data_IF_785201860699
#
_entry.id   IF_785201860699
#
_cell.length_a   1.000
_cell.length_b   1.000
_cell.length_c   1.000
_cell.angle_alpha   90.00
_cell.angle_beta   90.00
_cell.angle_gamma   90.00
#
_symmetry.space_group_name_H-M   'P 1'
#
loop_
_entity.id
_entity.type
_entity.pdbx_description
1 polymer ?
#
# COMPACT_ATOMS: atom_id res chain seq x y z
N UNK A 1 32.04 16.17 14.22
CA UNK A 1 32.02 15.00 13.05
C UNK A 1 31.22 14.03 13.89
N UNK A 2 31.71 13.65 15.39
CA UNK A 2 31.21 12.55 16.35
C UNK A 2 30.16 12.87 17.34
N UNK A 3 30.24 14.31 17.78
CA UNK A 3 28.59 15.75 18.18
C UNK A 3 27.86 15.51 17.25
N UNK A 4 27.72 15.72 16.08
CA UNK A 4 26.52 16.02 15.42
C UNK A 4 25.70 14.72 15.46
N UNK A 5 25.92 13.42 15.69
CA UNK A 5 25.59 11.80 15.43
C UNK A 5 24.35 11.70 16.85
N UNK A 6 24.46 12.49 17.46
CA UNK A 6 24.22 12.69 18.96
C UNK A 6 22.94 13.30 19.23
N UNK A 7 22.35 13.64 18.21
CA UNK A 7 21.37 14.82 18.38
C UNK A 7 19.88 14.09 17.54
N UNK A 8 19.44 13.23 18.56
CA UNK A 8 18.34 12.27 19.12
C UNK A 8 17.17 13.23 18.51
N UNK A 9 17.03 14.25 17.96
CA UNK A 9 15.84 15.68 17.45
C UNK A 9 16.30 15.73 15.85
N UNK A 10 17.14 15.22 15.24
CA UNK A 10 17.39 15.20 14.34
C UNK A 10 16.26 13.88 12.78
N UNK A 11 14.96 13.70 13.31
CA UNK A 11 14.52 12.48 12.18
C UNK A 11 15.03 13.18 10.66
N UNK A 12 15.96 12.01 10.22
CA UNK A 12 16.08 12.29 8.62
C UNK A 12 14.95 12.55 7.73
N UNK A 13 15.29 13.17 7.05
CA UNK A 13 13.69 13.47 5.94
C UNK A 13 13.99 12.07 5.47
N UNK A 14 12.15 11.37 5.33
CA UNK A 14 11.80 10.65 4.95
C UNK A 14 12.46 10.02 3.42
N UNK A 15 13.03 8.87 3.31
CA UNK A 15 13.77 8.87 2.50
C UNK A 15 13.08 8.60 0.96
N UNK A 16 12.71 9.96 0.17
CA UNK A 16 11.28 9.47 -0.93
C UNK A 16 11.87 9.15 -1.79
N UNK A 17 11.35 7.83 -2.29
CA UNK A 17 11.43 6.97 -3.22
C UNK A 17 11.53 7.71 -5.08
N UNK A 18 12.16 7.03 -5.91
CA UNK A 18 12.35 7.41 -7.04
C UNK A 18 10.91 7.82 -7.72
N UNK A 19 9.99 6.70 -7.32
CA UNK A 19 8.75 6.57 -7.96
C UNK A 19 7.94 7.72 -7.55
N UNK A 20 7.97 7.92 -6.14
CA UNK A 20 7.34 9.34 -5.77
C UNK A 20 7.88 10.43 -6.19
N UNK A 21 9.32 10.35 -6.82
CA UNK A 21 10.01 11.77 -7.13
C UNK A 21 9.39 11.53 -8.66
N UNK A 22 9.71 10.67 -9.24
CA UNK A 22 8.87 10.85 -10.46
C UNK A 22 7.26 11.04 -10.84
N UNK A 23 6.29 10.59 -10.07
CA UNK A 23 5.19 11.50 -10.05
C UNK A 23 5.11 12.96 -9.45
N UNK A 24 5.97 13.47 -8.70
CA UNK A 24 6.43 14.86 -8.54
C UNK A 24 7.21 15.74 -9.55
N UNK A 25 8.16 14.67 -10.60
CA UNK A 25 8.53 15.51 -10.94
C UNK A 25 8.05 15.54 -12.76
N UNK A 26 6.63 14.60 -13.15
CA UNK A 26 6.41 14.72 -14.02
C UNK A 26 4.87 15.78 -14.34
N UNK A 27 5.03 16.45 -12.73
CA UNK A 27 3.49 17.62 -12.99
C UNK A 27 2.13 16.40 -12.34
N UNK A 28 2.32 15.16 -11.89
CA UNK A 28 1.40 14.47 -11.51
C UNK A 28 0.95 15.01 -10.10
N UNK A 29 -0.71 15.73 -9.59
CA UNK A 29 -0.71 15.47 -8.46
C UNK A 29 -0.65 14.16 -7.55
N UNK A 30 -0.45 15.27 -6.02
CA UNK A 30 -0.59 13.95 -4.98
C UNK A 30 -1.56 13.91 -3.82
N UNK A 31 -2.14 13.33 -3.56
CA UNK A 31 -2.40 13.36 -1.97
C UNK A 31 -1.82 13.00 -0.73
N UNK A 32 -1.95 13.27 0.40
CA UNK A 32 -1.65 13.42 1.52
C UNK A 32 -2.27 11.84 2.49
N UNK A 33 -1.76 11.15 3.07
CA UNK A 33 -2.12 9.97 3.48
C UNK A 33 -1.58 10.06 4.87
N UNK A 34 -2.15 9.56 5.64
CA UNK A 34 -1.66 9.13 7.19
C UNK A 34 -2.09 8.23 7.88
N UNK A 35 -0.59 7.64 8.65
CA UNK A 35 -0.92 6.32 9.84
C UNK A 35 -0.64 7.08 10.92
N UNK A 36 -0.59 5.95 11.67
CA UNK A 36 0.17 6.00 12.94
C UNK A 36 1.60 6.85 13.26
N UNK A 37 2.38 6.91 12.30
CA UNK A 37 3.59 7.02 11.55
C UNK A 37 3.65 8.37 11.42
N UNK A 38 2.81 9.27 10.89
CA UNK A 38 2.47 10.33 10.41
C UNK A 38 2.07 10.33 8.58
N UNK A 39 2.51 11.55 8.42
CA UNK A 39 2.24 11.54 6.93
C UNK A 39 2.74 11.23 5.88
N UNK A 40 2.49 10.80 4.95
CA UNK A 40 3.28 10.66 3.63
C UNK A 40 2.60 11.01 2.16
N UNK A 41 2.93 11.48 1.41
CA UNK A 41 2.56 11.94 0.02
C UNK A 41 2.72 10.42 -0.85
N UNK A 42 1.33 10.16 -1.47
CA UNK A 42 0.73 8.98 -2.38
C UNK A 42 0.43 9.87 -3.66
N UNK A 43 0.62 9.72 -5.03
CA UNK A 43 0.19 10.04 -6.23
C UNK A 43 -1.16 9.54 -6.22
N UNK A 44 -1.91 10.87 -6.94
CA UNK A 44 -3.25 11.28 -6.45
C UNK A 44 -4.18 9.96 -7.94
N UNK A 45 -3.37 9.56 -8.77
CA UNK A 45 -3.40 8.27 -9.70
C UNK A 45 -3.12 6.68 -9.26
N UNK A 46 -2.93 6.60 -7.75
CA UNK A 46 -2.58 5.22 -7.14
C UNK A 46 -3.83 5.08 -6.22
N UNK A 47 -4.32 4.03 -6.24
CA UNK A 47 -5.01 3.37 -4.63
C UNK A 47 -4.75 3.45 -3.79
N UNK A 48 -3.53 3.22 -3.33
CA UNK A 48 -2.97 2.16 -2.55
C UNK A 48 -2.58 3.30 -0.81
N UNK A 49 -2.60 3.43 0.03
CA UNK A 49 -2.56 4.44 1.53
C UNK A 49 -0.76 4.18 1.54
N UNK A 50 -1.09 5.05 2.89
CA UNK A 50 0.17 5.22 3.76
C UNK A 50 1.27 4.91 4.04
N UNK A 51 0.51 3.55 4.03
CA UNK A 51 2.04 2.32 5.06
C UNK A 51 2.37 1.32 3.52
N UNK A 52 1.21 1.18 2.11
CA UNK A 52 1.85 0.90 1.36
C UNK A 52 3.43 2.01 0.88
N UNK A 53 2.54 3.64 0.78
CA UNK A 53 3.80 4.34 0.69
C UNK A 53 5.41 4.03 1.59
N UNK A 54 5.11 3.49 2.94
CA UNK A 54 6.12 3.43 3.84
C UNK A 54 6.62 1.99 3.20
N UNK A 55 6.08 1.26 2.84
CA UNK A 55 6.91 -0.09 2.67
C UNK A 55 7.39 0.27 1.64
N UNK A 56 6.98 1.13 0.63
CA UNK A 56 7.75 0.71 -0.16
C UNK A 56 9.62 1.69 0.36
N UNK A 57 9.60 2.77 0.74
CA UNK A 57 10.79 3.21 1.68
C UNK A 57 11.13 2.67 1.82
N UNK A 58 10.89 1.75 2.93
CA UNK A 58 12.00 0.93 3.81
C UNK A 58 12.58 -0.68 2.97
N UNK A 59 11.42 -1.24 1.91
CA UNK A 59 12.21 -2.10 1.78
C UNK A 59 12.33 -2.31 0.25
N UNK A 60 13.12 -1.28 -0.44
CA UNK A 60 13.50 -0.97 -1.66
C UNK A 60 14.51 -2.09 -1.70
N UNK A 61 14.27 -3.28 -2.02
CA UNK A 61 15.36 -4.56 -1.69
C UNK A 61 14.90 -5.03 -3.28
N UNK A 62 16.00 -5.57 -4.06
CA UNK A 62 16.10 -6.43 -5.72
C UNK A 62 14.76 -5.85 -6.00
N UNK A 63 14.49 -7.00 -7.46
CA UNK A 63 13.31 -5.94 -8.43
C UNK A 63 12.09 -6.65 -8.54
N UNK A 64 12.02 -8.02 -7.63
CA UNK A 64 11.45 -8.84 -7.61
C UNK A 64 9.97 -8.03 -6.87
N UNK A 65 8.99 -8.05 -7.99
CA UNK A 65 7.38 -7.38 -7.28
C UNK A 65 6.83 -8.87 -6.67
N UNK A 66 5.35 -8.35 -6.07
CA UNK A 66 4.52 -9.22 -5.53
C UNK A 66 3.96 -10.56 -6.41
N UNK A 67 3.83 -11.15 -7.01
CA UNK A 67 3.48 -12.05 -7.98
C UNK A 67 2.43 -12.34 -8.27
N UNK A 68 1.33 -11.96 -9.34
CA UNK A 68 0.51 -12.02 -9.58
C UNK A 68 -0.51 -12.71 -9.22
N UNK A 69 0.18 -14.39 -8.71
CA UNK A 69 -1.04 -14.80 -8.11
C UNK A 69 -1.49 -14.79 -6.62
N UNK A 70 -0.67 -14.10 -5.74
CA UNK A 70 -0.20 -13.55 -5.26
C UNK A 70 -1.50 -12.37 -4.75
N UNK A 71 -1.38 -11.66 -5.16
CA UNK A 71 -2.01 -10.53 -5.55
C UNK A 71 -3.42 -10.72 -5.93
N UNK A 72 -3.95 -11.81 -6.81
CA UNK A 72 -5.35 -12.47 -7.17
C UNK A 72 -5.46 -12.92 -6.10
N UNK A 73 -4.72 -13.90 -5.40
CA UNK A 73 -4.80 -14.74 -3.75
C UNK A 73 -5.91 -13.34 -2.85
N UNK A 74 -5.29 -12.17 -2.82
CA UNK A 74 -5.78 -11.20 -1.89
C UNK A 74 -7.30 -10.74 -2.48
N UNK A 75 -7.56 -10.36 -3.91
CA UNK A 75 -8.54 -10.24 -4.19
C UNK A 75 -9.71 -10.84 -3.63
N UNK A 76 -9.24 -12.37 -4.06
CA UNK A 76 -10.10 -13.56 -3.57
C UNK A 76 -10.39 -13.38 -2.24
N UNK A 77 -9.29 -13.38 -1.14
CA UNK A 77 -9.78 -13.49 0.31
C UNK A 77 -9.66 -12.12 0.42
N UNK A 78 -10.41 -11.00 0.14
CA UNK A 78 -11.15 -9.85 0.89
C UNK A 78 -12.35 -9.77 0.25
N UNK A 79 -12.73 -10.00 -1.24
CA UNK A 79 -14.19 -10.68 -1.33
C UNK A 79 -14.96 -11.46 -0.76
N UNK A 80 -14.06 -12.52 -0.33
CA UNK A 80 -14.62 -13.43 0.37
C UNK A 80 -15.12 -13.21 2.01
N UNK A 81 -14.07 -12.14 2.78
CA UNK A 81 -14.42 -11.69 3.74
C UNK A 81 -15.34 -10.74 3.70
N UNK A 82 -15.35 -9.99 2.91
CA UNK A 82 -17.15 -8.71 2.64
C UNK A 82 -18.21 -9.66 2.44
N UNK A 83 -18.22 -10.69 2.02
CA UNK A 83 -19.44 -11.27 1.97
C UNK A 83 -19.72 -12.15 3.25
N UNK A 84 -18.92 -12.14 3.33
CA UNK A 84 -19.36 -13.40 4.92
C UNK A 84 -19.61 -12.20 5.95
N UNK A 85 -18.60 -11.16 5.80
CA UNK A 85 -19.25 -10.30 7.08
C UNK A 85 -20.57 -9.21 7.14
N UNK A 86 -20.95 -9.33 5.43
CA UNK A 86 -22.09 -9.08 5.11
C UNK A 86 -23.15 -9.68 5.63
N UNK A 87 -23.07 -11.06 5.49
CA UNK A 87 -24.05 -12.26 6.17
C UNK A 87 -24.04 -12.92 7.11
N UNK A 88 -22.74 -12.30 7.82
CA UNK A 88 -22.93 -12.14 9.37
C UNK A 88 -23.70 -11.11 10.40
N UNK A 89 -23.75 -9.69 9.10
CA UNK A 89 -24.60 -8.65 9.85
C UNK A 89 -23.49 -7.88 10.28
N UNK A 90 -22.27 -7.86 10.45
CA UNK A 90 -20.39 -7.26 11.07
C UNK A 90 -20.33 -6.19 9.80
N UNK A 91 -20.74 -6.17 8.94
CA UNK A 91 -20.55 -5.35 8.04
C UNK A 91 -21.62 -4.68 6.88
N UNK A 92 -21.54 -3.42 6.95
CA UNK A 92 -22.70 -2.58 6.33
C UNK A 92 -22.80 -3.29 4.84
N UNK A 93 -23.97 -3.44 4.38
CA UNK A 93 -24.43 -4.42 2.58
C UNK A 93 -23.90 -3.17 2.35
N UNK A 94 -24.31 -1.77 2.25
CA UNK A 94 -23.27 -0.95 0.69
C UNK A 94 -21.98 -0.80 1.13
N UNK A 95 -20.80 -1.00 1.96
CA UNK A 95 -19.82 -1.09 1.46
C UNK A 95 -19.57 -2.67 1.57
N UNK A 96 -20.34 -3.52 2.03
CA UNK A 96 -19.72 -4.56 1.74
C UNK A 96 -19.94 -4.51 0.10
N UNK A 97 -20.52 -4.20 -0.99
CA UNK A 97 -21.08 -4.58 -2.30
C UNK A 97 -19.76 -3.55 -2.81
N UNK A 98 -19.48 -2.92 -1.92
CA UNK A 98 -18.26 -1.79 -3.00
C UNK A 98 -17.16 -2.19 -2.68
N UNK A 99 -16.70 -3.16 -1.05
CA UNK A 99 -15.47 -3.94 -1.56
C UNK A 99 -15.55 -5.55 -2.07
N UNK A 100 -16.93 -5.90 -2.47
CA UNK A 100 -16.94 -6.64 -3.54
C UNK A 100 -16.51 -6.25 -4.65
N UNK A 101 -16.79 -5.43 -5.07
CA UNK A 101 -16.10 -4.70 -6.51
C UNK A 101 -15.33 -4.90 -7.09
N UNK A 102 -14.74 -3.90 -5.95
CA UNK A 102 -12.77 -3.63 -6.00
C UNK A 102 -12.34 -4.73 -5.59
N UNK A 103 -12.41 -5.77 -5.03
CA UNK A 103 -12.34 -6.61 -4.94
C UNK A 103 -11.92 -7.33 -6.11
N UNK A 104 -13.17 -7.21 -6.86
CA UNK A 104 -13.46 -8.30 -8.62
C UNK A 104 -12.30 -7.99 -9.20
N UNK A 105 -11.97 -6.12 -9.36
CA UNK A 105 -11.04 -5.64 -9.94
C UNK A 105 -9.69 -5.86 -9.80
N UNK A 106 -8.97 -6.29 -8.23
CA UNK A 106 -8.04 -6.65 -7.81
C UNK A 106 -7.95 -8.17 -8.56
N UNK A 107 -8.89 -9.14 -7.94
CA UNK A 107 -8.81 -10.31 -9.03
C UNK A 107 -8.90 -10.53 -10.64
N UNK A 108 -9.48 -9.81 -11.16
CA UNK A 108 -9.12 -10.13 -12.66
C UNK A 108 -7.83 -9.51 -12.90
N UNK A 109 -7.31 -8.16 -12.42
CA UNK A 109 -6.18 -7.66 -12.68
C UNK A 109 -6.06 -6.37 -13.46
N UNK A 110 -7.03 -5.69 -12.88
CA UNK A 110 -7.28 -4.42 -13.93
C UNK A 110 -7.21 -3.32 -12.83
N UNK A 111 -6.36 -3.54 -11.29
CA UNK A 111 -5.64 -2.94 -10.22
C UNK A 111 -4.43 -3.23 -9.98
N UNK A 112 -3.51 -3.94 -10.83
CA UNK A 112 -2.40 -5.01 -10.74
C UNK A 112 -1.08 -3.91 -10.71
N UNK A 113 -1.16 -2.29 -11.84
CA UNK A 113 -0.17 -1.23 -10.86
C UNK A 113 -0.40 -1.02 -9.73
N UNK A 114 -1.44 -1.02 -9.01
CA UNK A 114 -1.47 -0.28 -7.69
C UNK A 114 -0.70 -1.18 -6.26
N UNK A 115 -0.12 -2.38 -6.96
CA UNK A 115 0.77 -3.44 -5.75
C UNK A 115 2.23 -3.02 -6.17
N UNK A 116 2.95 -2.08 -6.06
CA UNK A 116 4.13 -1.74 -6.08
C UNK A 116 5.40 -2.64 -5.11
N UNK A 117 4.82 -3.33 -4.20
CA UNK A 117 5.62 -3.69 -3.32
C UNK A 117 6.69 -5.20 -3.63
N UNK A 118 7.80 -5.04 -3.62
CA UNK A 118 8.97 -5.91 -3.50
C UNK A 118 8.50 -7.25 -2.77
N UNK A 119 8.98 -8.29 -3.32
CA UNK A 119 8.74 -9.58 -2.50
C UNK A 119 9.71 -9.85 -1.14
N UNK A 120 10.73 -8.45 -1.12
CA UNK A 120 11.39 -8.82 0.23
C UNK A 120 10.87 -7.82 1.11
N UNK A 121 9.92 -7.83 1.81
CA UNK A 121 9.39 -7.32 2.98
C UNK A 121 9.61 -7.61 4.19
N UNK A 122 8.49 -8.12 4.81
CA UNK A 122 8.59 -8.98 6.08
C UNK A 122 8.12 -10.55 6.04
N UNK A 123 8.80 -10.83 6.94
CA UNK A 123 8.07 -12.42 6.62
C UNK A 123 6.70 -12.69 6.74
N UNK A 124 5.86 -12.00 7.58
CA UNK A 124 4.68 -11.92 7.65
C UNK A 124 3.81 -11.78 6.09
N UNK A 125 4.04 -10.87 5.60
CA UNK A 125 3.59 -10.65 4.01
C UNK A 125 2.35 -9.39 4.71
N UNK A 126 2.43 -8.72 5.67
CA UNK A 126 1.88 -7.49 6.55
C UNK A 126 1.53 -6.37 5.56
N UNK A 127 2.68 -6.27 4.85
CA UNK A 127 2.80 -5.03 3.71
C UNK A 127 1.99 -5.28 2.75
N UNK A 128 1.69 -6.13 1.92
CA UNK A 128 1.29 -7.28 1.19
C UNK A 128 -0.16 -7.19 1.30
N UNK A 129 -0.54 -7.62 2.61
CA UNK A 129 -2.18 -7.65 3.71
C UNK A 129 -2.35 -6.36 3.12
N UNK A 130 -1.76 -5.45 3.79
CA UNK A 130 -2.21 -3.89 3.71
C UNK A 130 -2.01 -2.65 2.70
N UNK A 131 -1.57 -3.67 1.53
CA UNK A 131 -1.77 -3.23 0.19
C UNK A 131 -2.54 -3.33 -0.41
N UNK A 132 -3.27 -4.41 -0.34
CA UNK A 132 -4.71 -5.05 -0.60
C UNK A 132 -6.18 -4.80 0.32
N UNK A 133 -5.77 -3.96 1.38
CA UNK A 133 -6.69 -3.08 2.35
C UNK A 133 -6.36 -1.87 1.86
#
# INVERSE_FOLDING_TARGET
MIEDSLNSNRKSPPKVLPEQLAAIANGGEVRFEEDTMGVLQVPADRYYGCQTARSMINFDIGEDYMPRGVIRGFGILKQAAAKTNQQLGTLDSKIADLIVQASEEVLVGSLDEHFPLRVWQTGSGTQSNMNAN
#
